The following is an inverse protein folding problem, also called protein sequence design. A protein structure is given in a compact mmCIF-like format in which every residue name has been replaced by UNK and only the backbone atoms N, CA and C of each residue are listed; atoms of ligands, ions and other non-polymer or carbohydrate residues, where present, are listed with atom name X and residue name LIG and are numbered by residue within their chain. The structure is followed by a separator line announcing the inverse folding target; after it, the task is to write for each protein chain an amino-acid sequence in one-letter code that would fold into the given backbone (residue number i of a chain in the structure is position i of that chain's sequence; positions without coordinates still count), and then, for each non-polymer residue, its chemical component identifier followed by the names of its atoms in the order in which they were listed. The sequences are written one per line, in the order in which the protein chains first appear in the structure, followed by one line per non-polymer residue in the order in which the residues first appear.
data_IF_330076937718
#
_entry.id   IF_330076937718
#
_cell.length_a   1.000
_cell.length_b   1.000
_cell.length_c   1.000
_cell.angle_alpha   90.00
_cell.angle_beta   90.00
_cell.angle_gamma   90.00
#
_symmetry.space_group_name_H-M   'P 1'
#
loop_
_entity.id
_entity.type
_entity.pdbx_description
1 polymer ?
#
# COMPACT_ATOMS: atom_id res chain seq x y z
N UNK A 1 -13.38 12.08 -6.50
CA UNK A 1 -13.09 11.11 -6.95
C UNK A 1 -12.90 10.94 -8.30
N UNK A 2 -11.55 10.49 -7.92
CA UNK A 2 -10.98 10.81 -9.46
C UNK A 2 -11.62 9.94 -10.40
N UNK A 3 -11.62 9.93 -11.71
CA UNK A 3 -12.34 9.38 -12.63
C UNK A 3 -11.73 7.88 -12.65
N UNK A 4 -10.15 7.41 -12.89
CA UNK A 4 -9.74 6.65 -12.56
C UNK A 4 -10.11 5.81 -11.43
N UNK A 5 -10.85 5.81 -10.24
CA UNK A 5 -11.16 5.03 -9.08
C UNK A 5 -12.56 4.72 -9.52
N UNK A 6 -13.61 4.96 -10.14
CA UNK A 6 -14.73 4.83 -10.89
C UNK A 6 -14.30 3.53 -11.59
N UNK A 7 -13.33 4.03 -12.78
CA UNK A 7 -13.13 3.02 -13.69
C UNK A 7 -12.68 1.62 -13.39
N UNK A 8 -11.45 1.52 -12.34
CA UNK A 8 -11.27 0.53 -11.80
C UNK A 8 -12.45 -0.11 -11.06
N UNK A 9 -12.20 -1.40 -10.88
CA UNK A 9 -13.28 -2.89 -10.71
C UNK A 9 -13.71 -2.84 -9.32
N UNK A 10 -11.88 -2.97 -8.78
CA UNK A 10 -12.05 -3.22 -7.45
C UNK A 10 -12.58 -1.86 -6.16
N UNK A 11 -12.42 -0.54 -6.83
CA UNK A 11 -12.56 0.51 -6.22
C UNK A 11 -14.03 0.94 -6.44
N UNK A 12 -14.42 0.63 -7.51
CA UNK A 12 -15.90 1.03 -8.02
C UNK A 12 -16.78 -0.33 -6.70
N UNK A 13 -16.37 -1.33 -6.57
CA UNK A 13 -16.96 -2.27 -5.95
C UNK A 13 -16.95 -1.97 -4.53
N UNK A 14 -15.99 -1.47 -3.89
CA UNK A 14 -16.17 -0.48 -2.31
C UNK A 14 -16.95 0.22 -2.13
N UNK A 15 -17.81 1.08 -3.22
CA UNK A 15 -18.47 2.05 -3.19
C UNK A 15 -20.16 1.43 -3.18
N UNK A 16 -20.09 0.21 -2.78
CA UNK A 16 -21.29 -0.73 -2.39
C UNK A 16 -21.34 -1.39 -0.94
N UNK A 17 -20.37 -1.26 -0.24
CA UNK A 17 -19.73 -1.37 1.07
C UNK A 17 -20.61 -0.96 2.00
N UNK A 18 -20.88 -1.46 3.43
CA UNK A 18 -22.10 -0.76 4.02
C UNK A 18 -20.46 0.11 4.81
N UNK A 19 -21.16 1.89 5.48
CA UNK A 19 -20.23 2.64 6.10
C UNK A 19 -19.20 1.97 6.96
N UNK A 20 -18.04 2.08 7.20
CA UNK A 20 -16.93 2.18 8.32
C UNK A 20 -16.10 3.30 8.66
N UNK A 21 -16.07 3.48 9.63
CA UNK A 21 -15.16 4.63 10.34
C UNK A 21 -13.94 4.71 9.96
N UNK A 22 -13.32 5.47 9.62
CA UNK A 22 -12.08 5.63 8.72
C UNK A 22 -11.14 5.21 10.10
N UNK A 23 -11.29 5.11 11.42
CA UNK A 23 -10.48 4.84 12.60
C UNK A 23 -10.27 2.58 12.12
N UNK A 24 -11.45 2.37 12.06
CA UNK A 24 -11.59 0.85 11.33
C UNK A 24 -10.80 0.89 10.58
N UNK A 25 -11.27 1.13 9.41
CA UNK A 25 -10.23 1.17 8.35
C UNK A 25 -9.13 1.38 8.03
N UNK A 26 -8.37 2.49 8.75
CA UNK A 26 -6.49 2.37 9.25
C UNK A 26 -6.34 1.36 9.82
N UNK A 27 -6.73 0.74 11.07
CA UNK A 27 -6.83 -0.35 12.25
C UNK A 27 -6.38 -1.71 11.01
N UNK A 28 -7.62 -2.37 10.18
CA UNK A 28 -7.59 -3.02 8.94
C UNK A 28 -6.59 -3.32 8.23
N UNK A 29 -6.25 -1.78 7.49
CA UNK A 29 -4.91 -1.48 6.85
C UNK A 29 -3.86 -2.03 7.21
N UNK A 30 -3.52 -1.29 8.61
CA UNK A 30 -2.25 -1.94 9.56
C UNK A 30 -2.18 -3.22 9.95
N UNK A 31 -3.14 -4.05 10.03
CA UNK A 31 -3.39 -5.77 10.52
C UNK A 31 -3.02 -5.98 8.92
N UNK A 32 -3.64 -5.68 7.84
CA UNK A 32 -3.11 -6.43 6.56
C UNK A 32 -1.81 -5.62 6.09
N UNK A 33 -1.13 -4.92 6.74
CA UNK A 33 0.51 -4.71 5.81
C UNK A 33 1.15 -5.46 7.12
N UNK A 34 0.95 -5.90 8.36
CA UNK A 34 1.34 -6.65 9.06
C UNK A 34 1.56 -8.08 8.63
N UNK A 35 -0.01 -8.63 8.06
CA UNK A 35 0.12 -9.87 7.52
C UNK A 35 0.91 -10.07 6.39
N UNK A 36 0.77 -8.98 5.55
CA UNK A 36 1.90 -9.26 4.35
C UNK A 36 3.10 -8.98 4.29
N UNK A 37 3.67 -8.16 5.33
CA UNK A 37 4.72 -8.19 5.78
C UNK A 37 5.54 -9.32 6.22
N UNK A 38 4.85 -10.17 6.72
CA UNK A 38 5.09 -11.97 7.46
C UNK A 38 5.31 -12.69 6.28
N UNK A 39 4.24 -12.47 5.05
CA UNK A 39 3.91 -13.41 4.23
C UNK A 39 5.72 -13.14 3.16
N UNK A 40 5.60 -11.98 3.55
CA UNK A 40 6.77 -11.36 2.13
C UNK A 40 8.31 -11.33 2.70
N UNK A 41 8.46 -11.88 4.25
CA UNK A 41 9.64 -12.26 5.11
C UNK A 41 9.77 -13.87 4.55
N UNK A 42 8.94 -14.59 4.31
CA UNK A 42 8.86 -16.01 4.16
C UNK A 42 9.08 -16.11 2.75
N UNK A 43 8.91 -15.35 2.02
CA UNK A 43 9.12 -15.15 0.48
C UNK A 43 10.08 -15.15 0.22
N UNK A 44 10.98 -13.63 0.61
CA UNK A 44 12.19 -13.25 0.36
C UNK A 44 13.32 -13.56 1.03
N UNK A 45 12.76 -14.87 1.49
CA UNK A 45 14.07 -15.50 2.42
C UNK A 45 15.36 -14.60 2.71
N UNK A 46 16.54 -15.08 2.66
CA UNK A 46 17.67 -13.98 3.48
C UNK A 46 18.39 -13.32 2.32
N UNK A 47 17.88 -13.31 0.94
CA UNK A 47 18.29 -12.85 -0.30
C UNK A 47 17.86 -12.17 -0.93
N UNK A 48 17.72 -11.09 -0.70
CA UNK A 48 17.11 -9.70 -2.09
C UNK A 48 17.24 -8.42 -2.07
N UNK A 49 17.62 -7.77 -3.09
CA UNK A 49 18.24 -6.78 -3.33
C UNK A 49 17.13 -5.22 -2.70
N UNK A 50 17.49 -4.50 -2.58
CA UNK A 50 17.07 -3.18 -2.38
C UNK A 50 17.23 -2.12 -3.21
N UNK A 51 15.61 -1.35 -3.89
CA UNK A 51 16.04 -0.46 -4.93
C UNK A 51 15.58 0.95 -4.03
N UNK A 52 15.96 2.01 -4.58
CA UNK A 52 15.67 3.02 -4.08
C UNK A 52 15.30 4.13 -5.15
N UNK A 53 13.93 4.48 -4.96
CA UNK A 53 13.55 5.85 -5.68
C UNK A 53 13.15 7.26 -4.78
N UNK A 54 13.83 8.15 -5.68
CA UNK A 54 14.04 9.77 -4.64
C UNK A 54 13.44 10.47 -5.70
N UNK A 55 12.54 11.46 -5.07
CA UNK A 55 12.24 12.62 -5.64
C UNK A 55 11.76 13.61 -4.54
N UNK A 56 11.59 15.10 -5.15
CA UNK A 56 11.35 16.02 -4.80
C UNK A 56 10.17 16.60 -5.02
N UNK A 57 9.52 17.35 -4.03
CA UNK A 57 8.12 18.50 -4.11
C UNK A 57 8.28 19.70 -3.39
N UNK A 58 8.61 20.60 -4.46
CA UNK A 58 8.72 21.78 -3.31
C UNK A 58 10.03 21.95 -2.27
N UNK A 59 9.56 22.10 -1.53
CA UNK A 59 10.76 22.03 0.00
C UNK A 59 10.68 20.57 0.25
N UNK A 60 10.06 19.32 -0.23
CA UNK A 60 10.24 18.07 0.49
C UNK A 60 10.74 17.17 -0.14
N UNK A 61 11.72 16.13 0.24
CA UNK A 61 12.37 15.06 -0.28
C UNK A 61 11.43 13.90 0.20
N UNK A 62 11.18 12.84 -0.76
CA UNK A 62 10.67 11.90 -0.31
C UNK A 62 11.68 10.61 -0.96
N UNK A 63 11.64 9.64 -0.43
CA UNK A 63 12.50 8.55 -1.05
C UNK A 63 11.36 7.02 -1.01
N UNK A 64 11.46 6.13 -2.16
CA UNK A 64 10.08 4.61 -1.86
C UNK A 64 12.02 3.76 -1.20
N UNK A 65 11.29 3.05 -0.96
CA UNK A 65 12.32 2.06 -0.83
C UNK A 65 11.65 0.53 -1.07
N UNK A 66 12.52 -0.64 -2.25
CA UNK A 66 11.51 -1.26 -3.13
C UNK A 66 12.27 -2.81 -2.36
N UNK A 67 12.13 -4.07 -1.84
CA UNK A 67 12.41 -5.00 -1.69
C UNK A 67 12.03 -5.70 -3.12
N UNK A 68 13.44 -6.14 -4.41
CA UNK A 68 13.51 -6.65 -5.43
C UNK A 68 13.91 -7.91 -5.49
N UNK A 69 13.93 -9.07 -5.35
CA UNK A 69 14.09 -10.59 -5.58
C UNK A 69 13.33 -11.50 -7.31
#
# INVERSE_FOLDING_TARGET
MPLSEVDNELTRSMSRWRSVSARVLLNSMHDVAKRVGKSLEEALGSCFALMFDGWSHGSMYYVAVYAVF
#
